data_IF_084154754506
#
_entry.id   IF_084154754506
#
_cell.length_a   1.000
_cell.length_b   1.000
_cell.length_c   1.000
_cell.angle_alpha   90.00
_cell.angle_beta   90.00
_cell.angle_gamma   90.00
#
_symmetry.space_group_name_H-M   'P 1'
#
loop_
_entity.id
_entity.type
_entity.pdbx_description
1 polymer ?
#
# COMPACT_ATOMS: atom_id res chain seq x y z
N UNK A 1 9.09 6.23 2.82
CA UNK A 1 7.67 6.40 2.23
C UNK A 1 7.34 5.10 2.00
N UNK A 2 5.94 4.71 2.47
CA UNK A 2 5.58 3.39 1.88
C UNK A 2 4.02 3.21 1.26
N UNK A 3 4.32 3.09 0.13
CA UNK A 3 2.84 2.89 -0.95
C UNK A 3 2.00 2.07 -1.28
N UNK A 4 0.86 1.73 -1.22
CA UNK A 4 -0.35 0.84 -1.33
C UNK A 4 -1.52 0.76 -1.73
N UNK A 5 -1.13 0.14 -3.12
CA UNK A 5 -2.05 -0.18 -4.15
C UNK A 5 -2.79 -1.35 -4.08
N UNK A 6 -4.08 -1.54 -4.47
CA UNK A 6 -5.28 -2.60 -4.69
C UNK A 6 -5.20 -2.86 -6.25
N UNK A 7 -5.24 -4.40 -6.27
CA UNK A 7 -5.11 -5.01 -7.73
C UNK A 7 -6.94 -4.30 -8.70
N UNK A 8 -7.92 -3.87 -7.59
CA UNK A 8 -9.39 -3.50 -8.75
C UNK A 8 -9.23 -2.06 -8.20
N UNK A 9 -8.39 -1.23 -8.10
CA UNK A 9 -8.37 -0.15 -7.88
C UNK A 9 -8.04 0.87 -9.10
N UNK A 10 -8.78 1.93 -9.33
CA UNK A 10 -9.36 2.81 -10.29
C UNK A 10 -7.86 3.94 -10.15
N UNK A 11 -7.25 4.04 -8.93
CA UNK A 11 -6.02 4.71 -8.78
C UNK A 11 -4.72 3.94 -8.87
N UNK A 12 -4.80 2.68 -9.06
CA UNK A 12 -3.59 1.62 -9.30
C UNK A 12 -2.78 2.36 -9.94
N UNK A 13 -2.65 2.68 -10.83
CA UNK A 13 -1.48 2.90 -11.88
C UNK A 13 -1.19 4.53 -11.56
N UNK A 14 -1.63 5.12 -10.94
CA UNK A 14 -1.37 6.75 -10.51
C UNK A 14 -0.51 6.38 -9.35
N UNK A 15 -0.77 5.48 -8.09
CA UNK A 15 -0.28 4.79 -6.94
C UNK A 15 1.19 5.08 -7.47
N UNK A 16 1.35 3.70 -8.26
CA UNK A 16 2.11 3.03 -8.93
C UNK A 16 3.35 3.95 -9.42
N UNK A 17 2.72 5.07 -10.48
CA UNK A 17 3.59 6.10 -10.86
C UNK A 17 3.97 6.99 -10.22
N UNK A 18 3.35 7.55 -8.85
CA UNK A 18 3.93 8.25 -8.34
C UNK A 18 5.13 7.56 -7.43
N UNK A 19 5.20 6.22 -7.04
CA UNK A 19 6.35 5.49 -6.28
C UNK A 19 7.48 5.74 -7.79
N UNK A 20 7.61 5.57 -8.36
CA UNK A 20 8.32 5.53 -9.70
C UNK A 20 9.19 7.17 -9.56
N UNK A 21 7.74 8.04 -9.70
CA UNK A 21 8.94 9.42 -9.26
C UNK A 21 9.27 9.88 -8.17
N UNK A 22 8.56 9.33 -6.78
CA UNK A 22 9.63 9.44 -5.55
C UNK A 22 10.93 8.73 -5.67
N UNK A 23 10.57 7.30 -6.36
CA UNK A 23 12.43 7.05 -6.46
C UNK A 23 13.80 7.82 -7.26
N UNK A 24 12.93 7.81 -8.19
CA UNK A 24 13.70 8.72 -9.70
C UNK A 24 14.43 9.89 -8.92
N UNK A 25 13.80 10.70 -8.29
CA UNK A 25 14.25 11.60 -7.08
C UNK A 25 14.92 11.61 -6.13
N UNK A 26 15.61 10.20 -5.78
CA UNK A 26 15.91 9.83 -4.63
C UNK A 26 15.19 9.77 -3.54
N UNK A 27 13.84 9.55 -3.29
CA UNK A 27 13.58 9.38 -1.84
C UNK A 27 13.36 7.94 -1.78
N UNK A 28 13.52 7.57 -0.57
CA UNK A 28 13.40 6.11 -0.31
C UNK A 28 12.02 5.86 0.09
N UNK A 29 11.05 5.03 -1.16
CA UNK A 29 10.08 4.80 -1.35
C UNK A 29 9.98 2.67 -1.72
N UNK A 30 8.56 2.77 -0.70
CA UNK A 30 8.35 0.97 -1.53
C UNK A 30 7.02 1.52 -1.72
N UNK A 31 6.79 0.27 -2.83
CA UNK A 31 5.38 0.08 -3.12
C UNK A 31 5.33 -1.66 -3.04
N UNK A 32 3.83 -1.53 -2.79
CA UNK A 32 3.08 -2.65 -2.46
C UNK A 32 1.79 -3.11 -3.09
N UNK A 33 1.35 -3.97 -3.93
CA UNK A 33 0.16 -4.37 -4.76
C UNK A 33 -0.37 -5.07 -3.72
N UNK A 34 -1.76 -4.90 -3.19
CA UNK A 34 -2.56 -6.14 -2.91
C UNK A 34 -3.44 -6.89 -3.59
N UNK A 35 -3.63 -8.52 -4.05
CA UNK A 35 -4.23 -9.03 -4.95
C UNK A 35 -5.48 -8.93 -4.49
N UNK A 36 -6.81 -9.00 -5.34
CA UNK A 36 -8.07 -9.46 -4.96
C UNK A 36 -8.74 -8.30 -3.92
N UNK A 37 -8.44 -7.22 -4.23
CA UNK A 37 -8.66 -6.13 -3.06
C UNK A 37 -9.37 -5.07 -3.83
N UNK A 38 -10.23 -3.85 -3.60
CA UNK A 38 -10.86 -3.08 -4.06
C UNK A 38 -10.27 -1.24 -3.27
N UNK A 39 -10.64 -0.37 -4.18
CA UNK A 39 -10.25 0.91 -3.06
C UNK A 39 -11.06 0.71 -2.17
N UNK A 40 -9.91 1.41 -0.64
CA UNK A 40 -10.48 1.36 0.29
C UNK A 40 -10.46 0.11 1.52
N UNK A 41 -9.90 -1.23 0.73
CA UNK A 41 -10.26 -2.04 1.23
C UNK A 41 -9.25 -2.11 2.59
N UNK A 42 -8.67 -1.14 2.92
CA UNK A 42 -7.52 -1.22 4.35
C UNK A 42 -8.69 -0.59 5.47
N UNK A 43 -9.73 -0.28 5.35
CA UNK A 43 -10.77 0.21 5.83
C UNK A 43 -11.94 -1.08 6.20
N UNK A 44 -11.89 -2.26 6.19
CA UNK A 44 -12.97 -2.93 5.97
C UNK A 44 -11.98 -4.13 6.76
N UNK A 45 -11.27 -3.47 8.04
CA UNK A 45 -10.91 -4.86 9.29
C UNK A 45 -11.80 -5.67 9.80
N UNK A 46 -13.08 -5.36 9.89
CA UNK A 46 -14.14 -6.30 10.65
C UNK A 46 -14.28 -7.28 9.58
N UNK A 47 -13.92 -7.36 7.94
CA UNK A 47 -14.80 -8.64 7.37
C UNK A 47 -13.63 -9.08 6.62
N UNK A 48 -12.94 -8.52 6.14
CA UNK A 48 -11.60 -8.52 5.25
C UNK A 48 -10.34 -9.00 5.81
N UNK A 49 -9.63 -10.77 5.88
CA UNK A 49 -8.23 -11.08 6.32
C UNK A 49 -7.76 -9.88 5.79
N UNK A 50 -7.39 -9.50 4.30
CA UNK A 50 -6.01 -8.80 3.84
C UNK A 50 -5.81 -8.10 4.38
N UNK A 51 -7.31 -7.20 4.90
CA UNK A 51 -7.21 -5.44 5.77
C UNK A 51 -6.78 -5.88 6.89
N UNK A 52 -6.58 -6.67 7.96
CA UNK A 52 -6.03 -6.64 8.60
C UNK A 52 -4.85 -7.15 8.40
N UNK A 53 -4.53 -8.15 7.82
CA UNK A 53 -2.63 -8.61 7.55
C UNK A 53 -2.18 -7.09 6.94
N UNK A 54 -3.05 -6.20 6.59
CA UNK A 54 -2.45 -4.73 5.71
C UNK A 54 -2.22 -4.47 6.92
N UNK A 55 -3.05 -3.75 7.68
CA UNK A 55 -3.03 -3.33 9.30
C UNK A 55 -1.81 -3.62 10.04
N UNK A 56 -1.41 -4.86 10.36
CA UNK A 56 -0.07 -5.37 10.79
C UNK A 56 0.84 -4.97 10.29
N UNK A 57 0.97 -5.32 8.99
CA UNK A 57 2.31 -4.83 8.21
C UNK A 57 2.51 -3.30 8.40
N UNK A 58 1.68 -2.50 7.58
CA UNK A 58 1.59 -1.05 7.98
C UNK A 58 2.23 -0.92 9.64
N UNK A 59 1.70 -1.40 10.62
CA UNK A 59 1.76 -0.75 11.97
C UNK A 59 3.44 -1.76 12.27
N UNK A 60 3.83 -2.63 11.58
CA UNK A 60 5.45 -3.35 11.85
C UNK A 60 6.22 -2.72 11.11
N UNK A 61 6.17 -1.93 10.35
CA UNK A 61 7.38 -0.54 9.49
C UNK A 61 6.98 0.40 9.75
N UNK A 62 5.86 0.95 10.40
CA UNK A 62 5.97 2.06 11.04
C UNK A 62 6.79 1.85 12.11
N UNK A 63 6.57 0.66 13.32
CA UNK A 63 7.50 0.57 14.92
C UNK A 63 9.30 0.43 14.06
N UNK A 64 9.30 0.19 13.25
CA UNK A 64 10.58 -0.67 12.75
C UNK A 64 11.67 0.66 12.16
N UNK A 65 11.01 1.21 11.94
CA UNK A 65 11.62 2.86 11.11
C UNK A 65 12.64 1.83 9.48
N UNK A 66 12.26 0.96 8.71
CA UNK A 66 12.65 0.68 7.89
C UNK A 66 12.25 1.83 6.58
#
# INVERSE_FOLDING_TARGET
>A
MHILTAEFDPLRDEGEALYHRLNDQGVACTCQRYLGVIHGFFQLGGVSKTARDTIRDVAWRAATRE
#
